data_IF_751534938865
#
_entry.id   IF_751534938865
#
_cell.length_a   1.000
_cell.length_b   1.000
_cell.length_c   1.000
_cell.angle_alpha   90.00
_cell.angle_beta   90.00
_cell.angle_gamma   90.00
#
_symmetry.space_group_name_H-M   'P 1'
#
loop_
_entity.id
_entity.type
_entity.pdbx_description
1 polymer ?
#
# COMPACT_ATOMS: atom_id res chain seq x y z
N UNK A 1 -26.73 3.17 12.45
CA UNK A 1 -25.66 3.93 11.92
C UNK A 1 -25.02 2.90 11.79
N UNK A 2 -24.72 1.49 12.06
CA UNK A 2 -23.21 0.54 11.79
C UNK A 2 -23.09 0.52 10.31
N UNK A 3 -23.80 0.12 9.75
CA UNK A 3 -24.21 -0.11 8.32
C UNK A 3 -22.79 0.43 7.15
N UNK A 4 -23.61 1.91 7.65
CA UNK A 4 -22.47 3.34 6.38
C UNK A 4 -21.11 2.59 6.80
N UNK A 5 -20.70 2.44 7.45
CA UNK A 5 -19.10 2.19 8.22
C UNK A 5 -18.84 0.75 7.40
N UNK A 6 -19.25 0.25 8.03
CA UNK A 6 -19.12 -1.18 7.37
C UNK A 6 -18.71 -1.63 5.30
N UNK A 7 -19.80 -0.70 5.16
CA UNK A 7 -19.94 -0.87 3.78
C UNK A 7 -18.81 -0.23 2.75
N UNK A 8 -18.17 1.32 3.98
CA UNK A 8 -16.92 2.20 3.45
C UNK A 8 -15.89 1.28 3.61
N UNK A 9 -15.68 0.51 4.44
CA UNK A 9 -14.33 -0.61 4.80
C UNK A 9 -14.71 -1.59 3.91
N UNK A 10 -15.76 -2.19 3.61
CA UNK A 10 -15.64 -3.06 2.53
C UNK A 10 -15.55 -2.90 1.01
N UNK A 11 -16.03 -1.64 0.65
CA UNK A 11 -15.64 -1.22 -0.59
C UNK A 11 -14.11 -1.10 -0.52
N UNK A 12 -13.25 -0.07 0.33
CA UNK A 12 -12.12 0.29 0.46
C UNK A 12 -11.34 -1.61 0.80
N UNK A 13 -11.70 -2.68 1.27
CA UNK A 13 -10.72 -3.67 1.05
C UNK A 13 -10.65 -4.52 -0.78
N UNK A 14 -12.13 -4.19 -1.41
CA UNK A 14 -12.55 -4.45 -2.49
C UNK A 14 -11.44 -3.87 -3.49
N UNK A 15 -11.30 -2.74 -3.49
CA UNK A 15 -10.26 -1.37 -3.75
C UNK A 15 -9.41 -2.10 -3.79
N UNK A 16 -8.54 -2.09 -1.94
CA UNK A 16 -7.24 -2.50 -2.33
C UNK A 16 -6.41 -3.88 -3.20
N UNK A 17 -7.71 -5.28 -3.13
CA UNK A 17 -7.61 -6.32 -3.54
C UNK A 17 -7.05 -6.19 -5.05
N UNK A 18 -7.93 -4.98 -5.63
CA UNK A 18 -7.85 -5.16 -6.94
C UNK A 18 -6.39 -4.10 -7.29
N UNK A 19 -6.06 -3.48 -6.72
CA UNK A 19 -4.82 -2.42 -6.47
C UNK A 19 -3.92 -3.26 -6.36
N UNK A 20 -4.03 -4.46 -5.79
CA UNK A 20 -3.00 -5.65 -5.37
C UNK A 20 -2.93 -6.57 -7.05
N UNK A 21 -4.05 -7.05 -7.06
CA UNK A 21 -4.02 -7.67 -8.22
C UNK A 21 -3.26 -6.89 -9.70
N UNK A 22 -3.50 -5.56 -9.79
CA UNK A 22 -2.68 -4.85 -10.87
C UNK A 22 -1.50 -5.02 -10.69
N UNK A 23 -0.89 -4.43 -9.24
CA UNK A 23 0.77 -4.52 -9.14
C UNK A 23 1.38 -5.40 -9.56
N UNK A 24 0.31 -6.65 -9.31
CA UNK A 24 1.56 -8.15 -9.64
C UNK A 24 1.67 -8.15 -10.93
N UNK A 25 0.49 -7.83 -11.99
CA UNK A 25 0.84 -8.22 -13.38
C UNK A 25 1.31 -7.09 -14.10
N UNK A 26 1.31 -5.53 -13.62
CA UNK A 26 2.21 -4.69 -14.70
C UNK A 26 2.99 -3.80 -13.73
N UNK A 27 3.58 -4.19 -12.48
CA UNK A 27 4.53 -3.53 -12.01
C UNK A 27 6.11 -3.96 -11.92
N UNK A 28 6.83 -3.53 -12.21
CA UNK A 28 8.60 -4.03 -12.27
C UNK A 28 9.24 -4.02 -10.41
N UNK A 29 8.06 -3.67 -9.56
CA UNK A 29 8.51 -3.21 -8.30
C UNK A 29 7.20 -3.90 -8.01
N UNK A 30 6.14 -5.13 -8.48
CA UNK A 30 5.48 -5.91 -7.62
C UNK A 30 5.28 -6.24 -5.96
N UNK A 31 6.62 -6.86 -5.71
CA UNK A 31 6.22 -6.69 -4.62
C UNK A 31 6.43 -5.83 -3.10
N UNK A 32 6.76 -5.05 -3.90
CA UNK A 32 7.22 -3.02 -3.13
C UNK A 32 5.55 -2.33 -3.20
N UNK A 33 5.07 -2.52 -4.21
CA UNK A 33 3.61 -2.28 -4.65
C UNK A 33 2.39 -2.68 -3.45
N UNK A 34 2.72 -4.34 -3.92
CA UNK A 34 1.66 -4.92 -2.72
C UNK A 34 1.92 -4.95 -1.02
N UNK A 35 3.51 -4.30 -0.83
CA UNK A 35 3.73 -4.25 0.79
C UNK A 35 3.62 -2.62 1.14
N UNK A 36 3.75 -1.87 -0.19
CA UNK A 36 2.52 -1.02 0.69
C UNK A 36 1.10 -0.68 0.32
N UNK A 37 0.47 -1.11 -0.36
CA UNK A 37 -1.28 -1.39 -0.36
C UNK A 37 -1.33 -2.23 0.77
N UNK A 38 -0.41 -3.17 0.97
CA UNK A 38 -0.90 -4.23 2.46
C UNK A 38 -0.53 -3.24 3.78
N UNK A 39 0.02 -2.48 3.57
CA UNK A 39 0.41 -2.03 5.12
C UNK A 39 -0.51 -0.13 4.99
N UNK A 40 -0.62 0.25 3.96
CA UNK A 40 -1.46 1.15 3.95
C UNK A 40 -2.95 0.50 3.86
N UNK A 41 -3.63 -0.12 4.47
CA UNK A 41 -5.16 -0.64 3.87
C UNK A 41 -5.98 -0.07 4.66
N UNK A 42 -7.22 0.13 4.04
CA UNK A 42 -8.42 0.53 4.67
C UNK A 42 -8.80 -0.10 6.45
N UNK A 43 -8.04 -1.02 6.69
CA UNK A 43 -8.14 -1.85 7.86
C UNK A 43 -7.51 -1.18 9.26
N UNK A 44 -8.11 -0.62 10.03
CA UNK A 44 -7.91 -0.05 11.43
C UNK A 44 -7.48 -0.95 12.35
N UNK A 45 -6.01 -1.38 11.75
CA UNK A 45 -4.96 -2.64 12.21
C UNK A 45 -3.39 -2.47 11.67
N UNK A 46 -2.66 -2.24 13.14
CA UNK A 46 -1.15 -2.04 12.41
C UNK A 46 -0.74 -3.28 11.28
N UNK A 47 0.19 -2.75 9.96
CA UNK A 47 0.26 -3.46 9.44
C UNK A 47 1.20 -4.43 9.71
N UNK A 48 1.38 -5.40 9.37
CA UNK A 48 2.21 -7.23 9.31
C UNK A 48 3.19 -6.53 9.29
N UNK A 49 4.30 -6.64 10.24
CA UNK A 49 5.80 -6.60 10.22
C UNK A 49 5.97 -6.85 8.41
N UNK A 50 6.22 -7.72 7.96
CA UNK A 50 6.69 -8.48 6.61
C UNK A 50 5.94 -7.12 5.68
N UNK A 51 5.69 -6.67 6.00
CA UNK A 51 5.19 -5.45 4.99
C UNK A 51 6.15 -4.47 5.10
N UNK A 52 6.25 -3.82 6.42
CA UNK A 52 6.87 -2.92 7.21
C UNK A 52 8.42 -3.12 6.38
N UNK A 53 9.03 -4.42 6.97
CA UNK A 53 10.53 -4.54 6.47
C UNK A 53 10.68 -4.71 4.86
N UNK A 54 10.06 -4.84 3.83
CA UNK A 54 9.70 -5.01 2.52
C UNK A 54 10.09 -3.29 2.18
N UNK A 55 9.24 -2.54 2.74
CA UNK A 55 9.13 -0.85 2.38
C UNK A 55 10.50 -0.49 3.36
N UNK A 56 10.96 -0.79 4.18
CA UNK A 56 12.22 -0.51 4.88
C UNK A 56 13.51 -0.82 3.55
N UNK A 57 13.36 -2.44 3.50
CA UNK A 57 14.37 -2.81 2.35
C UNK A 57 14.50 -1.81 1.17
N UNK A 58 13.33 -1.21 0.57
CA UNK A 58 13.40 -0.80 -0.90
C UNK A 58 14.13 0.77 -0.27
N UNK A 59 13.94 1.27 0.80
CA UNK A 59 14.54 2.70 1.21
C UNK A 59 16.11 2.68 1.75
N UNK A 60 16.54 1.28 1.64
CA UNK A 60 17.68 1.13 2.19
C UNK A 60 19.04 1.92 1.49
N UNK A 61 19.54 2.68 1.79
CA UNK A 61 21.32 3.14 1.05
C UNK A 61 22.05 2.38 0.28
N UNK A 62 21.58 1.31 0.32
CA UNK A 62 22.10 0.11 -0.55
C UNK A 62 21.16 0.09 -2.18
N UNK A 63 20.27 0.39 -1.80
CA UNK A 63 19.43 0.25 -3.29
C UNK A 63 19.85 1.46 -4.40
N UNK A 64 19.63 1.45 -5.43
CA UNK A 64 19.39 2.68 -6.35
C UNK A 64 18.80 3.72 -6.09
N UNK A 65 19.08 5.12 -6.60
CA UNK A 65 17.99 6.04 -6.38
C UNK A 65 17.04 5.99 -6.96
N UNK A 66 16.48 5.40 -8.22
CA UNK A 66 15.82 5.37 -8.60
C UNK A 66 14.30 4.64 -8.12
N UNK A 67 14.77 3.49 -7.31
CA UNK A 67 13.74 2.23 -6.64
C UNK A 67 13.93 3.08 -5.41
N UNK A 68 14.60 3.97 -4.40
CA UNK A 68 14.11 4.95 -3.54
C UNK A 68 12.84 5.76 -3.69
N UNK A 69 13.47 6.85 -4.98
CA UNK A 69 12.31 7.27 -5.61
C UNK A 69 11.11 7.10 -5.98
N UNK A 70 11.00 5.92 -6.54
CA UNK A 70 9.92 5.29 -6.66
C UNK A 70 9.29 4.83 -5.62
N UNK A 71 9.79 4.02 -4.50
CA UNK A 71 8.82 4.13 -3.20
C UNK A 71 8.43 5.15 -2.81
N UNK A 72 8.89 6.16 -2.58
CA UNK A 72 8.35 7.70 -1.92
C UNK A 72 7.18 7.50 -2.79
N UNK A 73 7.69 8.25 -4.19
CA UNK A 73 6.51 8.34 -5.23
C UNK A 73 4.92 7.28 -4.84
N UNK A 74 5.00 5.92 -4.72
CA UNK A 74 4.33 5.17 -4.95
C UNK A 74 3.30 5.83 -3.49
N UNK A 75 4.19 5.31 -2.35
CA UNK A 75 3.74 5.60 -0.79
C UNK A 75 2.96 7.48 -1.28
N UNK A 76 3.55 8.31 -1.45
CA UNK A 76 2.45 9.74 -1.87
C UNK A 76 1.58 9.29 -2.48
N UNK A 77 1.71 8.70 -4.02
CA UNK A 77 0.87 8.87 -4.88
C UNK A 77 -0.85 7.69 -3.83
N UNK A 78 -0.07 7.19 -3.03
CA UNK A 78 -1.32 6.05 -2.68
C UNK A 78 -2.12 6.97 -1.10
N UNK A 79 -1.21 7.83 -0.05
CA UNK A 79 -1.85 8.51 0.88
C UNK A 79 -3.01 10.05 0.13
N UNK A 80 -2.35 9.97 -1.12
CA UNK A 80 -3.32 10.97 -1.61
C UNK A 80 -4.86 11.06 -2.25
N UNK A 81 -4.54 9.76 -2.68
CA UNK A 81 -5.85 8.86 -3.36
C UNK A 81 -6.53 8.38 -2.15
N UNK A 82 -6.26 8.12 -1.08
CA UNK A 82 -7.01 6.80 0.07
C UNK A 82 -8.21 8.14 0.98
N UNK A 83 -7.28 9.13 1.27
CA UNK A 83 -8.44 10.70 1.65
C UNK A 83 -8.73 9.95 2.48
N UNK A 84 -8.18 8.78 3.48
CA UNK A 84 -8.44 8.36 4.76
C UNK A 84 -7.79 8.67 6.16
N UNK A 85 -7.66 8.77 7.14
CA UNK A 85 -6.83 8.94 8.72
C UNK A 85 -6.05 7.84 8.46
N UNK A 86 -6.84 6.51 8.85
CA UNK A 86 -6.21 5.02 8.45
C UNK A 86 -4.79 4.83 7.60
#
# INVERSE_FOLDING_TARGET
>A
MASMQSWRKAYGAIKDTTTVSLANINSDFKDLDVAIVKATNHVECPPKERHLRKIAAATSIARPRADIAYCIHALSRRLSKTRNWI
#
